data_IF_431836796830
#
_entry.id   IF_431836796830
#
_cell.length_a   1.000
_cell.length_b   1.000
_cell.length_c   1.000
_cell.angle_alpha   90.00
_cell.angle_beta   90.00
_cell.angle_gamma   90.00
#
_symmetry.space_group_name_H-M   'P 1'
#
loop_
_entity.id
_entity.type
_entity.pdbx_description
1 polymer ?
#
# COMPACT_ATOMS: atom_id res chain seq x y z
N UNK A 1 0.94 31.01 -11.85
CA UNK A 1 0.82 30.03 -10.66
C UNK A 1 0.69 29.27 -10.73
N UNK A 2 1.43 27.95 -10.90
CA UNK A 2 1.10 26.48 -11.07
C UNK A 2 0.20 25.66 -9.70
N UNK A 3 -0.67 25.55 -9.39
CA UNK A 3 -1.41 24.53 -8.61
C UNK A 3 -0.73 23.36 -8.09
N UNK A 4 -0.20 22.80 -7.66
CA UNK A 4 0.13 21.69 -7.26
C UNK A 4 -0.38 20.63 -5.98
N UNK A 5 -1.22 19.93 -6.52
CA UNK A 5 -2.16 18.84 -5.74
C UNK A 5 -1.44 18.12 -5.56
N UNK A 6 -0.92 17.80 -3.70
CA UNK A 6 0.06 16.93 -3.43
C UNK A 6 -0.95 15.58 -2.53
N UNK A 7 -0.52 14.51 -3.08
CA UNK A 7 -1.13 13.31 -2.88
C UNK A 7 -0.15 12.63 -2.01
N UNK A 8 1.17 13.09 -1.36
CA UNK A 8 2.25 11.97 -1.21
C UNK A 8 2.56 11.31 -0.28
N UNK A 9 1.03 11.50 0.69
CA UNK A 9 0.72 10.23 1.79
C UNK A 9 0.35 8.98 0.91
N UNK A 10 0.11 9.05 -0.65
CA UNK A 10 -0.65 7.29 -1.32
C UNK A 10 0.42 7.64 -2.53
N UNK A 11 1.27 8.19 -2.51
CA UNK A 11 2.18 7.65 -3.40
C UNK A 11 2.29 7.54 -5.04
N UNK A 12 1.10 8.81 -5.79
CA UNK A 12 0.97 9.12 -7.10
C UNK A 12 1.09 10.76 -6.87
N UNK A 13 1.74 11.23 -7.98
CA UNK A 13 2.53 12.27 -7.98
C UNK A 13 1.85 12.72 -9.93
N UNK A 14 1.21 13.63 -10.08
CA UNK A 14 0.56 14.04 -11.30
C UNK A 14 0.96 15.41 -11.86
N UNK A 15 2.07 16.05 -12.20
CA UNK A 15 2.54 16.74 -12.91
C UNK A 15 2.12 17.15 -14.17
N UNK A 16 1.28 18.40 -13.96
CA UNK A 16 0.95 19.19 -15.36
C UNK A 16 1.83 20.25 -15.84
N UNK A 17 2.09 20.47 -16.98
CA UNK A 17 3.01 21.13 -17.55
C UNK A 17 2.15 22.42 -17.95
N UNK A 18 0.77 22.53 -18.22
CA UNK A 18 0.86 23.32 -19.06
C UNK A 18 -1.28 23.49 -17.84
N UNK A 19 -1.16 25.45 -17.31
CA UNK A 19 -2.22 26.03 -16.90
C UNK A 19 -3.82 25.16 -17.02
N UNK A 20 -4.07 24.91 -16.42
CA UNK A 20 -5.34 23.75 -16.30
C UNK A 20 -6.60 24.63 -16.69
N UNK A 21 -7.60 25.14 -17.95
CA UNK A 21 -8.70 25.24 -17.75
C UNK A 21 -9.79 24.47 -17.58
N UNK A 22 -11.23 24.78 -17.19
CA UNK A 22 -11.81 23.54 -16.92
C UNK A 22 -11.94 22.68 -18.39
N UNK A 23 -12.13 22.84 -19.59
CA UNK A 23 -12.09 21.94 -20.25
C UNK A 23 -10.45 20.88 -20.61
N UNK A 24 -9.47 21.64 -19.92
CA UNK A 24 -8.31 20.82 -19.98
C UNK A 24 -7.65 19.88 -18.74
N UNK A 25 -8.54 20.16 -18.19
CA UNK A 25 -8.79 18.60 -16.85
C UNK A 25 -9.21 17.72 -16.96
N UNK A 26 -10.49 17.69 -18.31
CA UNK A 26 -10.58 16.32 -18.72
C UNK A 26 -9.83 15.90 -19.64
N UNK A 27 -9.23 16.91 -20.42
CA UNK A 27 -8.14 16.04 -21.58
C UNK A 27 -6.97 15.29 -20.86
N UNK A 28 -6.85 15.77 -19.57
CA UNK A 28 -5.38 15.60 -19.25
C UNK A 28 -5.76 14.40 -18.12
N UNK A 29 -6.91 14.35 -17.75
CA UNK A 29 -7.22 13.24 -16.71
C UNK A 29 -7.66 11.71 -17.85
N UNK A 30 -7.98 12.67 -19.03
CA UNK A 30 -8.71 11.31 -20.23
C UNK A 30 -7.30 11.04 -21.08
N UNK A 31 -5.95 11.83 -20.75
CA UNK A 31 -4.91 11.12 -21.01
C UNK A 31 -4.55 10.34 -20.37
N UNK A 32 -4.14 10.64 -19.38
CA UNK A 32 -4.05 10.07 -18.48
C UNK A 32 -4.91 8.68 -17.88
N UNK A 33 -5.73 8.92 -18.10
CA UNK A 33 -7.04 7.04 -18.34
C UNK A 33 -6.53 6.34 -18.98
N UNK A 34 -6.20 6.89 -20.56
CA UNK A 34 -6.17 6.48 -21.96
C UNK A 34 -4.87 5.82 -22.21
N UNK A 35 -4.07 6.31 -21.31
CA UNK A 35 -2.70 5.85 -20.97
C UNK A 35 -2.86 4.09 -20.14
N UNK A 36 -3.63 4.06 -19.29
CA UNK A 36 -4.14 3.34 -18.61
C UNK A 36 -4.99 2.15 -19.37
N UNK A 37 -5.31 2.67 -20.50
CA UNK A 37 -6.33 1.72 -21.27
C UNK A 37 -6.04 1.13 -22.72
N UNK A 38 -4.71 1.30 -22.95
CA UNK A 38 -3.99 1.18 -23.95
C UNK A 38 -4.18 -0.42 -24.38
N UNK A 39 -5.33 -0.89 -23.91
CA UNK A 39 -5.77 -2.48 -24.62
C UNK A 39 -7.09 -2.52 -23.97
N UNK A 40 -8.13 -1.91 -24.28
CA UNK A 40 -9.32 -2.81 -24.15
C UNK A 40 -10.03 -3.38 -23.01
N UNK A 41 -10.80 -2.67 -22.05
CA UNK A 41 -11.72 -3.60 -21.05
C UNK A 41 -11.61 -4.09 -20.51
N UNK A 42 -10.13 -4.20 -19.33
CA UNK A 42 -9.25 -4.52 -18.33
C UNK A 42 -8.01 -3.08 -18.42
N UNK A 43 -8.20 -2.67 -17.23
CA UNK A 43 -7.51 -2.00 -16.41
C UNK A 43 -5.87 -2.39 -16.53
N UNK A 44 -4.99 -2.47 -17.78
CA UNK A 44 -3.89 -3.03 -17.79
C UNK A 44 -3.01 -2.41 -17.20
N UNK A 45 -2.29 -3.07 -16.72
CA UNK A 45 -1.02 -2.43 -15.88
C UNK A 45 0.33 -2.58 -16.51
N UNK A 46 0.36 -1.56 -17.44
CA UNK A 46 1.37 -1.34 -18.53
C UNK A 46 2.76 -0.79 -17.64
N UNK A 47 3.55 -2.19 -17.31
CA UNK A 47 5.11 -2.01 -17.01
C UNK A 47 5.73 -2.14 -18.30
N UNK A 48 5.60 -1.23 -19.16
CA UNK A 48 7.13 -1.67 -20.19
C UNK A 48 8.23 -0.58 -19.92
N UNK A 49 9.48 -1.95 -19.43
CA UNK A 49 10.77 -0.85 -19.95
C UNK A 49 11.46 -0.10 -18.71
N UNK A 50 9.81 0.52 -17.91
CA UNK A 50 10.93 1.52 -16.56
C UNK A 50 10.37 0.50 -15.40
N UNK A 51 10.99 0.30 -14.68
CA UNK A 51 10.62 -0.19 -12.99
C UNK A 51 9.64 0.62 -12.58
N UNK A 52 8.70 -0.23 -11.96
CA UNK A 52 7.79 0.52 -11.24
C UNK A 52 7.94 0.08 -9.91
N UNK A 53 7.92 1.02 -8.58
CA UNK A 53 8.07 0.54 -7.40
C UNK A 53 6.58 0.85 -7.28
N UNK A 54 6.76 -0.26 -6.03
CA UNK A 54 5.48 -0.37 -5.23
C UNK A 54 5.83 -0.57 -3.76
N UNK A 55 4.84 0.03 -3.12
CA UNK A 55 5.27 -0.03 -0.85
C UNK A 55 4.64 -0.99 -0.60
N UNK A 56 5.56 -2.03 -0.08
CA UNK A 56 5.16 -2.99 0.53
C UNK A 56 5.28 -3.40 1.92
N UNK A 57 5.25 -2.16 2.58
CA UNK A 57 5.59 -2.46 4.16
C UNK A 57 5.54 -0.96 4.47
N UNK A 58 5.07 -0.55 6.22
CA UNK A 58 5.04 0.42 6.70
C UNK A 58 6.05 1.54 6.43
N UNK A 59 7.63 1.17 6.60
CA UNK A 59 8.67 2.46 6.80
C UNK A 59 8.89 2.70 5.10
N UNK A 60 9.96 3.71 5.22
CA UNK A 60 9.79 4.62 4.17
C UNK A 60 11.64 4.39 4.00
N UNK A 61 11.68 2.98 3.84
CA UNK A 61 13.03 2.25 3.64
C UNK A 61 12.79 1.79 2.44
N UNK A 62 14.18 1.02 1.28
CA UNK A 62 14.15 0.44 0.28
C UNK A 62 13.61 -0.89 0.65
N UNK A 63 13.73 -1.82 1.52
CA UNK A 63 13.84 -2.98 1.88
C UNK A 63 12.32 -3.29 1.74
N UNK A 64 11.15 -1.77 2.16
CA UNK A 64 9.91 -1.85 2.20
C UNK A 64 9.09 -1.44 0.73
N UNK A 65 10.00 -1.33 -0.13
CA UNK A 65 9.87 -0.69 -1.52
C UNK A 65 9.97 -2.53 -2.83
N UNK A 66 9.01 -2.80 -3.28
CA UNK A 66 9.39 -3.75 -4.70
C UNK A 66 8.99 -3.35 -5.82
N UNK A 67 10.55 -2.92 -6.58
CA UNK A 67 10.64 -2.70 -8.12
C UNK A 67 10.48 -4.01 -8.76
N UNK A 68 9.20 -3.54 -9.59
CA UNK A 68 8.98 -4.19 -10.31
C UNK A 68 9.24 -4.18 -11.79
N UNK A 69 10.02 -4.66 -12.68
CA UNK A 69 10.72 -4.32 -14.15
C UNK A 69 10.20 -5.40 -15.19
N UNK A 70 9.18 -5.42 -16.08
CA UNK A 70 9.08 -6.55 -17.33
C UNK A 70 9.72 -5.74 -18.26
N UNK A 71 10.40 -6.60 -18.82
CA UNK A 71 10.80 -6.48 -20.10
C UNK A 71 10.05 -6.69 -21.30
N UNK A 72 9.95 -5.93 -22.32
CA UNK A 72 8.78 -6.00 -23.06
C UNK A 72 9.02 -7.24 -23.71
N UNK A 73 7.40 -8.08 -23.82
CA UNK A 73 7.21 -9.28 -24.83
C UNK A 73 6.64 -8.98 -25.91
N UNK A 74 6.99 -8.02 -26.75
CA UNK A 74 6.30 -7.65 -28.16
C UNK A 74 7.22 -9.08 -28.73
N UNK A 75 6.57 -9.32 -30.03
CA UNK A 75 6.95 -9.92 -31.59
C UNK A 75 8.63 -9.36 -32.13
N UNK A 76 8.31 -8.04 -31.75
CA UNK A 76 9.45 -7.05 -32.21
C UNK A 76 10.86 -6.80 -31.13
N UNK A 77 10.83 -7.21 -29.84
CA UNK A 77 11.13 -7.28 -28.59
C UNK A 77 11.89 -8.90 -28.43
N UNK A 78 11.50 -9.74 -28.97
CA UNK A 78 11.83 -11.22 -28.42
C UNK A 78 12.82 -12.22 -29.03
N UNK A 79 13.31 -13.07 -28.65
CA UNK A 79 14.26 -14.18 -30.08
C UNK A 79 15.13 -13.74 -30.89
N UNK A 80 16.13 -12.10 -30.10
CA UNK A 80 17.74 -11.98 -30.77
C UNK A 80 18.11 -12.28 -29.69
N UNK A 81 18.67 -13.69 -28.88
CA UNK A 81 19.56 -14.31 -28.45
C UNK A 81 20.89 -15.00 -29.51
N UNK A 82 19.76 -15.12 -30.22
CA UNK A 82 20.60 -16.19 -31.42
C UNK A 82 20.96 -15.40 -33.09
N UNK A 83 20.34 -14.30 -33.31
CA UNK A 83 20.31 -13.30 -34.45
C UNK A 83 19.82 -12.28 -34.02
N UNK A 84 20.87 -11.40 -35.06
CA UNK A 84 19.61 -9.83 -35.14
C UNK A 84 18.25 -9.91 -35.80
N UNK A 85 17.90 -11.00 -36.60
CA UNK A 85 15.98 -11.42 -36.64
C UNK A 85 15.31 -11.51 -35.63
N UNK A 86 14.57 -10.59 -35.39
CA UNK A 86 13.58 -10.97 -34.68
C UNK A 86 12.33 -12.00 -35.20
N UNK A 87 10.93 -12.16 -33.65
CA UNK A 87 10.11 -12.89 -34.23
C UNK A 87 9.39 -12.16 -35.84
N UNK A 88 9.04 -11.19 -35.76
CA UNK A 88 8.64 -9.77 -36.94
C UNK A 88 9.52 -10.46 -38.08
N UNK A 89 10.46 -10.74 -38.45
CA UNK A 89 11.78 -10.85 -39.27
C UNK A 89 11.56 -12.69 -40.51
N UNK A 90 10.66 -13.47 -39.55
CA UNK A 90 10.51 -14.42 -39.67
C UNK A 90 10.07 -15.01 -41.05
N UNK A 91 10.63 -15.27 -42.08
CA UNK A 91 10.62 -16.08 -43.46
C UNK A 91 10.64 -17.37 -43.71
N UNK A 92 9.40 -17.76 -44.04
CA UNK A 92 9.48 -19.55 -44.12
C UNK A 92 10.11 -19.81 -45.30
N UNK A 93 9.97 -18.98 -46.12
CA UNK A 93 9.55 -19.20 -48.00
C UNK A 93 11.08 -20.06 -48.33
N UNK A 94 12.18 -20.32 -47.81
CA UNK A 94 13.20 -20.69 -47.71
C UNK A 94 13.20 -22.03 -46.92
N UNK A 95 14.03 -23.24 -46.82
CA UNK A 95 14.60 -24.11 -46.19
C UNK A 95 16.12 -23.88 -45.14
N UNK A 96 16.53 -22.35 -45.70
CA UNK A 96 17.30 -21.95 -44.86
C UNK A 96 16.35 -21.26 -43.89
N UNK A 97 15.65 -20.33 -44.16
CA UNK A 97 14.85 -19.07 -43.48
C UNK A 97 14.19 -20.29 -42.17
N UNK A 98 13.45 -21.24 -42.77
CA UNK A 98 13.14 -22.07 -41.73
C UNK A 98 13.38 -22.74 -40.75
N UNK A 99 15.08 -23.47 -40.90
CA UNK A 99 15.82 -23.66 -39.90
C UNK A 99 16.06 -22.50 -39.01
N UNK A 100 16.43 -21.25 -39.49
CA UNK A 100 16.83 -19.79 -38.18
C UNK A 100 15.78 -19.49 -37.83
N UNK A 101 14.31 -19.81 -38.26
CA UNK A 101 13.32 -19.66 -37.27
C UNK A 101 13.30 -20.29 -36.22
N UNK A 102 13.38 -21.54 -36.39
CA UNK A 102 13.19 -22.14 -35.08
C UNK A 102 14.26 -22.12 -33.87
N UNK A 103 15.23 -21.06 -34.04
CA UNK A 103 16.10 -20.98 -33.16
C UNK A 103 15.71 -19.70 -32.20
N UNK A 104 14.84 -18.53 -33.47
CA UNK A 104 14.27 -18.03 -33.05
C UNK A 104 13.20 -17.73 -31.99
N UNK A 105 12.62 -18.75 -32.39
CA UNK A 105 10.83 -19.11 -31.89
C UNK A 105 11.65 -19.85 -30.59
N UNK A 106 12.82 -20.41 -31.02
CA UNK A 106 13.10 -20.80 -29.45
C UNK A 106 13.48 -20.02 -28.18
N UNK A 107 14.39 -18.99 -28.74
CA UNK A 107 14.60 -18.07 -28.02
C UNK A 107 13.90 -17.43 -27.38
N UNK A 108 12.72 -17.12 -28.43
CA UNK A 108 11.41 -16.53 -27.63
C UNK A 108 10.90 -17.11 -26.85
N UNK A 109 10.31 -18.08 -27.04
CA UNK A 109 9.76 -19.18 -25.94
C UNK A 109 10.49 -18.78 -24.22
N UNK A 110 11.61 -19.02 -24.78
CA UNK A 110 12.76 -18.38 -23.34
C UNK A 110 12.36 -17.50 -22.54
N UNK A 111 12.58 -16.45 -23.70
CA UNK A 111 12.33 -14.70 -23.26
C UNK A 111 11.15 -14.60 -22.46
N UNK A 112 10.04 -15.24 -23.15
CA UNK A 112 8.71 -15.30 -22.37
C UNK A 112 8.48 -16.09 -21.47
N UNK A 113 9.28 -17.35 -21.19
CA UNK A 113 9.04 -18.24 -19.57
C UNK A 113 10.17 -17.14 -19.13
N UNK A 114 10.84 -16.60 -19.00
CA UNK A 114 11.79 -15.98 -18.16
C UNK A 114 10.93 -14.78 -17.50
N UNK A 115 10.15 -13.96 -18.57
CA UNK A 115 9.00 -12.75 -18.00
C UNK A 115 7.79 -13.04 -17.15
N UNK A 116 7.36 -14.70 -17.44
CA UNK A 116 6.41 -15.27 -16.53
C UNK A 116 7.23 -15.73 -15.58
N UNK A 117 8.44 -16.20 -15.21
CA UNK A 117 8.97 -16.69 -13.80
C UNK A 117 9.16 -15.48 -12.99
N UNK A 118 9.94 -14.11 -13.53
CA UNK A 118 9.79 -13.27 -12.83
C UNK A 118 8.68 -12.18 -12.50
N UNK A 119 7.48 -12.32 -13.57
CA UNK A 119 5.81 -12.54 -12.95
C UNK A 119 6.04 -13.17 -11.55
N UNK A 120 6.28 -14.58 -11.43
CA UNK A 120 5.73 -15.27 -10.49
C UNK A 120 6.60 -15.17 -9.49
N UNK A 121 8.07 -14.72 -9.26
CA UNK A 121 8.60 -14.73 -8.27
C UNK A 121 8.15 -13.07 -7.61
N UNK A 122 7.84 -12.46 -8.48
CA UNK A 122 7.35 -10.91 -7.90
C UNK A 122 5.87 -11.29 -7.40
N UNK A 123 4.90 -11.49 -7.86
CA UNK A 123 3.48 -12.23 -7.03
C UNK A 123 4.19 -13.14 -6.06
N UNK A 124 5.10 -13.73 -5.96
CA UNK A 124 5.49 -14.71 -4.41
C UNK A 124 6.01 -13.52 -3.35
N UNK A 125 6.73 -12.57 -3.50
CA UNK A 125 7.13 -11.64 -2.54
C UNK A 125 5.86 -10.73 -2.23
N UNK A 126 4.93 -10.15 -3.10
CA UNK A 126 3.63 -9.58 -3.12
C UNK A 126 2.64 -10.47 -2.07
N UNK A 127 2.59 -11.84 -2.58
CA UNK A 127 2.05 -12.42 -1.24
C UNK A 127 2.48 -12.40 0.08
N UNK A 128 3.87 -12.63 -0.06
CA UNK A 128 4.50 -12.97 1.76
C UNK A 128 4.53 -11.13 2.24
N UNK A 129 4.54 -10.45 1.46
CA UNK A 129 4.74 -9.05 2.13
C UNK A 129 3.24 -8.79 2.33
N UNK A 130 2.30 -9.07 1.44
CA UNK A 130 0.89 -9.03 2.58
C UNK A 130 0.79 -9.64 3.56
N UNK A 131 0.74 -10.88 3.85
CA UNK A 131 0.91 -11.86 4.91
C UNK A 131 1.67 -11.55 6.15
N UNK A 132 2.92 -10.62 6.20
CA UNK A 132 3.58 -10.02 6.66
C UNK A 132 2.96 -9.19 7.53
N UNK A 133 2.58 -8.02 6.30
CA UNK A 133 1.74 -7.09 6.61
C UNK A 133 0.54 -7.08 7.42
N UNK A 134 -0.12 -8.30 7.31
CA UNK A 134 -1.18 -8.34 8.07
C UNK A 134 -1.55 -8.92 9.32
N UNK A 135 0.02 -9.72 9.42
CA UNK A 135 0.62 -9.86 11.19
C UNK A 135 1.05 -9.01 11.71
N UNK A 136 1.91 -7.87 11.23
CA UNK A 136 1.76 -6.65 11.37
C UNK A 136 0.80 -6.19 12.47
N UNK A 137 -0.19 -5.67 11.38
CA UNK A 137 -1.71 -5.02 11.49
C UNK A 137 -1.93 -5.83 13.05
N UNK A 138 -2.26 -7.19 13.07
CA UNK A 138 -2.82 -8.10 14.29
C UNK A 138 -1.89 -7.71 15.31
N UNK A 139 -0.44 -7.36 15.32
CA UNK A 139 -0.29 -7.79 16.35
C UNK A 139 -0.09 -6.06 16.80
N UNK A 140 -0.46 -4.94 16.23
CA UNK A 140 -0.35 -3.50 16.37
C UNK A 140 -1.63 -3.43 16.72
N UNK A 141 -2.47 -3.72 16.45
CA UNK A 141 -3.98 -4.11 16.55
C UNK A 141 -3.81 -4.58 18.40
N UNK A 142 -3.45 -5.51 18.75
CA UNK A 142 -3.77 -6.62 20.10
C UNK A 142 -3.10 -5.18 21.24
N UNK A 143 -2.09 -5.10 20.88
CA UNK A 143 -0.93 -3.55 21.46
C UNK A 143 -1.81 -3.02 22.01
N UNK A 144 -2.49 -1.88 20.71
CA UNK A 144 -3.29 -1.25 20.99
C UNK A 144 -4.44 -1.48 21.60
N UNK A 145 -5.23 -2.58 21.93
CA UNK A 145 -6.29 -3.06 23.00
C UNK A 145 -5.76 -2.79 23.96
N UNK A 146 -4.63 -3.89 24.31
CA UNK A 146 -3.82 -3.39 25.35
C UNK A 146 -3.74 -2.48 26.45
N UNK A 147 -3.96 -1.39 25.53
CA UNK A 147 -2.69 -0.12 26.03
C UNK A 147 -4.23 0.66 26.20
N UNK A 148 -5.20 0.41 25.52
CA UNK A 148 -6.68 1.61 25.70
C UNK A 148 -7.10 0.78 26.99
N UNK A 149 -7.12 -0.61 26.61
CA UNK A 149 -7.88 -1.28 28.18
C UNK A 149 -7.11 -0.72 29.22
N UNK A 150 -5.97 -0.66 29.46
CA UNK A 150 -4.77 -0.42 30.56
C UNK A 150 -4.95 0.82 31.25
N UNK A 151 -5.52 1.99 30.14
CA UNK A 151 -5.57 3.33 30.63
C UNK A 151 -7.16 3.56 30.96
N UNK A 152 -7.73 2.80 30.52
CA UNK A 152 -9.00 3.09 30.85
C UNK A 152 -9.10 2.35 32.51
N UNK A 153 -8.56 0.75 32.78
CA UNK A 153 -8.54 0.58 33.67
C UNK A 153 -7.97 1.64 34.77
N UNK A 154 -6.79 2.29 34.89
CA UNK A 154 -6.20 3.34 35.43
C UNK A 154 -7.41 4.63 35.69
N UNK A 155 -8.11 4.92 34.35
CA UNK A 155 -8.84 5.96 34.66
C UNK A 155 -10.72 5.36 35.54
N UNK A 156 -10.54 4.40 35.51
CA UNK A 156 -11.68 3.76 36.44
C UNK A 156 -11.14 3.56 37.53
N UNK A 157 -9.99 3.13 37.82
CA UNK A 157 -9.84 3.25 39.33
C UNK A 157 -9.44 4.99 39.69
N UNK A 158 -9.16 5.70 39.36
CA UNK A 158 -9.18 7.29 39.92
C UNK A 158 -10.59 7.55 40.01
N UNK A 159 -11.58 7.44 39.04
CA UNK A 159 -12.59 7.70 38.67
C UNK A 159 -13.57 6.88 40.51
N UNK A 160 -13.59 5.49 40.44
CA UNK A 160 -13.83 5.24 41.72
C UNK A 160 -13.22 5.62 43.15
N UNK A 161 -12.10 5.48 42.85
CA UNK A 161 -11.44 6.43 43.98
C UNK A 161 -12.26 7.85 44.51
N UNK A 162 -12.31 8.26 43.43
CA UNK A 162 -12.61 9.71 43.56
C UNK A 162 -14.33 9.72 44.21
N UNK A 163 -14.90 8.89 43.64
CA UNK A 163 -16.53 8.62 43.83
C UNK A 163 -16.51 8.21 45.36
N UNK A 164 -15.57 7.34 45.96
CA UNK A 164 -15.16 6.81 47.31
C UNK A 164 -15.36 8.16 48.27
N UNK A 165 -14.20 8.88 47.85
CA UNK A 165 -13.53 9.77 48.44
C UNK A 165 -14.85 11.10 48.47
N UNK A 166 -15.62 10.97 47.60
CA UNK A 166 -16.78 11.93 47.71
C UNK A 166 -18.05 11.27 48.47
N UNK A 167 -18.05 9.98 48.59
CA UNK A 167 -19.16 9.72 49.63
C UNK A 167 -18.69 9.80 50.69
N UNK A 168 -17.26 8.94 51.48
CA UNK A 168 -16.63 9.27 52.45
C UNK A 168 -16.70 11.25 52.77
N UNK A 169 -16.23 11.94 51.98
CA UNK A 169 -16.44 12.91 52.37
C UNK A 169 -17.60 13.90 53.28
N UNK A 170 -19.09 13.27 51.88
CA UNK A 170 -20.09 13.48 52.53
C UNK A 170 -20.68 12.78 53.91
N UNK A 171 -20.54 11.43 54.18
CA UNK A 171 -20.68 10.99 55.46
C UNK A 171 -19.73 11.55 56.52
N UNK A 172 -18.41 11.84 56.38
CA UNK A 172 -17.73 12.53 57.65
C UNK A 172 -17.84 14.06 57.45
N UNK A 173 -18.95 14.43 56.50
CA UNK A 173 -19.43 15.88 56.89
C UNK A 173 -20.49 15.62 57.46
N UNK A 174 -21.23 14.65 57.59
CA UNK A 174 -22.78 13.94 57.94
C UNK A 174 -22.10 13.50 59.51
N UNK A 175 -20.89 12.94 59.95
CA UNK A 175 -20.81 12.35 61.25
C UNK A 175 -19.85 13.71 61.74
N UNK A 176 -19.35 14.81 61.58
CA UNK A 176 -18.87 15.97 62.42
C UNK A 176 -20.59 16.70 62.48
N UNK A 177 -21.43 16.97 61.71
CA UNK A 177 -22.13 17.63 62.01
C UNK A 177 -22.66 17.05 63.36
N UNK A 178 -22.94 15.88 63.38
CA UNK A 178 -23.79 14.94 64.61
C UNK A 178 -22.98 15.23 65.89
N UNK A 179 -21.57 15.22 65.78
CA UNK A 179 -20.92 15.28 67.06
C UNK A 179 -20.37 16.83 67.75
N UNK A 180 -20.80 17.74 67.30
CA UNK A 180 -20.95 19.29 68.02
C UNK A 180 -22.67 19.33 68.50
N UNK A 181 -23.49 18.45 67.83
CA UNK A 181 -24.81 18.41 68.21
C UNK A 181 -25.44 17.73 69.45
N UNK A 182 -23.99 16.46 69.55
CA UNK A 182 -24.27 15.48 70.58
C UNK A 182 -23.69 16.23 72.10
N UNK A 183 -22.78 16.68 71.89
CA UNK A 183 -21.90 17.70 72.80
C UNK A 183 -22.44 19.08 73.53
N UNK A 184 -23.56 19.40 72.46
CA UNK A 184 -24.26 20.32 73.03
C UNK A 184 -25.64 19.89 73.95
N UNK A 185 -25.60 18.36 73.82
CA UNK A 185 -26.97 18.11 75.00
C UNK A 185 -26.23 17.25 75.92
N UNK A 186 -24.81 17.24 76.42
CA UNK A 186 -24.15 17.55 77.59
C UNK A 186 -24.07 18.75 78.64
N UNK A 187 -24.30 19.62 78.05
CA UNK A 187 -24.09 20.93 78.57
C UNK A 187 -25.39 21.53 78.98
N UNK A 188 -26.37 20.65 79.21
CA UNK A 188 -27.48 21.09 79.80
C UNK A 188 -27.98 20.25 80.82
#
# INVERSE_FOLDING_TARGET
>A
GANSYEFSTLGVSFKTTAALDEDTEVDALGTGLAALDSGGGTTDFAVSGTASTFQIGFENTSDNRLSIQLDSVQAADIGSSASTARIDDIDLSTQSGAQTALGIIDDAISDVSNARGDIGAYMNRLAYASANIAISIENLQQSESVIRDADMAEEMATFTKSQILQQAGVAMLAQANTLPQSALQLLR
#
